data_IF_127942255102
#
_entry.id   IF_127942255102
#
_cell.length_a   1.000
_cell.length_b   1.000
_cell.length_c   1.000
_cell.angle_alpha   90.00
_cell.angle_beta   90.00
_cell.angle_gamma   90.00
#
_symmetry.space_group_name_H-M   'P 1'
#
loop_
_entity.id
_entity.type
_entity.pdbx_description
1 polymer ?
#
# COMPACT_ATOMS: atom_id res chain seq x y z
N UNK A 1 21.54 -10.40 -8.37
CA UNK A 1 20.13 -9.93 -8.40
C UNK A 1 19.08 -10.18 -9.60
N UNK A 2 18.08 -10.89 -9.28
CA UNK A 2 17.47 -11.45 -10.75
C UNK A 2 16.98 -10.63 -11.26
N UNK A 3 16.22 -10.85 -12.64
CA UNK A 3 15.38 -9.86 -13.13
C UNK A 3 14.34 -9.91 -12.36
N UNK A 4 13.55 -10.96 -11.20
CA UNK A 4 12.57 -10.91 -10.88
C UNK A 4 12.09 -10.30 -9.43
N UNK A 5 13.77 -10.48 -8.64
CA UNK A 5 13.89 -9.68 -7.52
C UNK A 5 13.58 -8.30 -8.08
N UNK A 6 14.10 -7.47 -8.90
CA UNK A 6 13.85 -6.38 -9.21
C UNK A 6 12.33 -6.31 -9.37
N UNK A 7 11.49 -6.52 -9.67
CA UNK A 7 10.34 -6.48 -9.73
C UNK A 7 9.34 -6.75 -9.05
N UNK A 8 10.01 -7.50 -7.82
CA UNK A 8 9.59 -8.07 -6.74
C UNK A 8 9.17 -6.95 -5.47
N UNK A 9 10.84 -6.02 -5.42
CA UNK A 9 11.38 -4.78 -5.28
C UNK A 9 10.40 -3.73 -5.43
N UNK A 10 10.39 -3.01 -7.38
CA UNK A 10 9.25 -2.23 -7.44
C UNK A 10 7.89 -2.69 -7.00
N UNK A 11 7.28 -3.56 -6.93
CA UNK A 11 5.90 -4.11 -7.01
C UNK A 11 6.27 -3.19 -5.14
N UNK A 12 7.37 -3.72 -4.28
CA UNK A 12 6.49 -3.98 -2.36
C UNK A 12 6.79 -1.82 -2.87
N UNK A 13 8.06 -1.55 -3.41
CA UNK A 13 7.88 -0.38 -3.21
C UNK A 13 6.55 0.76 -3.56
N UNK A 14 6.23 0.06 -4.56
CA UNK A 14 4.62 0.56 -4.95
C UNK A 14 3.84 0.73 -4.18
N UNK A 15 3.63 -0.72 -3.47
CA UNK A 15 2.54 -0.96 -2.59
C UNK A 15 3.19 0.03 -0.89
N UNK A 16 4.51 0.62 -0.65
CA UNK A 16 4.63 1.31 0.30
C UNK A 16 4.50 2.84 0.03
N UNK A 17 3.60 3.00 -0.59
CA UNK A 17 3.67 5.01 -0.66
C UNK A 17 3.51 5.40 0.76
N UNK A 18 4.47 6.11 1.03
CA UNK A 18 4.45 7.26 1.99
C UNK A 18 3.20 8.12 1.54
N UNK A 19 2.24 8.27 2.67
CA UNK A 19 1.39 9.80 2.00
C UNK A 19 2.76 10.31 3.01
N UNK A 20 2.95 11.73 2.54
CA UNK A 20 3.55 13.03 3.16
C UNK A 20 2.79 13.21 4.38
N UNK A 21 2.76 12.57 5.54
CA UNK A 21 2.27 12.76 6.91
C UNK A 21 1.79 14.40 6.51
N UNK A 22 0.75 15.30 5.98
CA UNK A 22 0.87 16.68 6.52
C UNK A 22 0.79 17.10 7.59
N UNK A 23 2.08 17.45 7.92
CA UNK A 23 2.51 17.84 9.33
C UNK A 23 1.72 19.12 9.55
N UNK A 24 0.27 18.98 10.12
CA UNK A 24 -0.32 19.52 10.66
C UNK A 24 0.40 20.43 11.58
N UNK A 25 0.75 21.38 10.75
CA UNK A 25 1.62 22.91 12.16
C UNK A 25 0.54 22.53 13.00
N UNK A 26 1.11 22.38 14.41
CA UNK A 26 0.28 23.09 14.82
C UNK A 26 0.37 24.56 15.27
N UNK A 27 -0.78 25.47 15.29
CA UNK A 27 -0.49 26.79 15.52
C UNK A 27 0.48 27.04 17.06
N UNK A 28 1.44 27.55 17.21
CA UNK A 28 2.17 27.84 18.62
C UNK A 28 0.90 28.87 18.98
N UNK A 29 -0.40 28.41 19.73
CA UNK A 29 -0.73 29.17 20.69
C UNK A 29 0.22 30.60 21.96
N UNK A 30 0.69 31.51 21.50
CA UNK A 30 1.54 32.40 22.36
C UNK A 30 0.25 33.74 21.57
N UNK A 31 -0.38 33.50 22.93
CA UNK A 31 -1.27 35.31 22.97
C UNK A 31 -0.04 36.60 23.09
N UNK A 32 -0.47 37.41 22.23
CA UNK A 32 0.32 38.99 22.35
C UNK A 32 -1.23 39.47 21.75
N UNK A 33 -1.88 40.64 22.23
CA UNK A 33 -2.83 41.02 22.19
C UNK A 33 -1.83 42.51 21.31
N UNK A 34 -2.89 43.38 20.35
CA UNK A 34 -3.03 44.75 20.08
C UNK A 34 -3.98 44.77 19.08
N UNK A 35 -4.37 45.87 19.04
CA UNK A 35 -5.79 46.32 18.23
C UNK A 35 -5.42 47.33 16.93
N UNK A 36 -6.40 47.21 16.12
CA UNK A 36 -7.28 48.26 15.51
C UNK A 36 -6.48 47.89 13.87
N UNK A 37 -7.35 47.70 13.04
CA UNK A 37 -6.89 48.22 11.36
C UNK A 37 -8.18 47.47 10.39
N UNK A 38 -9.06 48.41 9.60
CA UNK A 38 -9.58 48.70 8.85
C UNK A 38 -9.66 47.90 7.65
N UNK A 39 -11.13 47.15 7.21
CA UNK A 39 -11.61 47.44 6.67
C UNK A 39 -11.08 46.84 4.69
N UNK A 40 -11.01 46.06 4.51
CA UNK A 40 -11.60 45.73 3.10
C UNK A 40 -12.05 44.08 3.03
N UNK A 41 -13.29 43.44 1.88
CA UNK A 41 -13.27 42.39 1.42
C UNK A 41 -12.24 42.41 -0.15
N UNK A 42 -12.29 40.91 -0.28
CA UNK A 42 -12.70 40.60 -1.66
C UNK A 42 -12.21 39.56 -1.67
N UNK A 43 -13.12 38.84 -2.50
CA UNK A 43 -13.60 37.19 -2.91
C UNK A 43 -12.07 37.16 -3.58
N UNK A 44 -11.28 35.66 -2.92
CA UNK A 44 -10.30 35.12 -3.92
C UNK A 44 -10.80 33.67 -3.95
N UNK A 45 -11.28 33.48 -5.04
CA UNK A 45 -11.60 32.35 -6.00
C UNK A 45 -10.62 30.97 -5.55
N UNK A 46 -11.18 30.16 -4.73
CA UNK A 46 -10.32 28.63 -4.49
C UNK A 46 -11.07 28.54 -6.14
N UNK A 47 -9.73 28.43 -6.52
CA UNK A 47 -9.32 27.85 -8.09
C UNK A 47 -9.47 26.21 -7.63
N UNK A 48 -10.77 25.79 -7.70
CA UNK A 48 -10.86 24.26 -7.94
C UNK A 48 -10.45 23.94 -9.10
N UNK A 49 -8.93 23.37 -9.01
CA UNK A 49 -8.17 23.37 -9.91
C UNK A 49 -8.62 21.27 -10.19
N UNK A 50 -9.41 21.61 -10.96
CA UNK A 50 -10.12 19.94 -11.54
C UNK A 50 -9.02 19.62 -12.15
N UNK A 51 -7.84 18.89 -11.38
CA UNK A 51 -7.02 18.55 -12.25
C UNK A 51 -8.13 16.89 -12.21
N UNK A 52 -8.26 16.49 -13.58
CA UNK A 52 -8.96 15.39 -13.54
C UNK A 52 -7.81 14.11 -12.98
N UNK A 53 -9.08 13.79 -11.77
CA UNK A 53 -8.75 12.84 -11.10
C UNK A 53 -8.53 11.58 -12.07
N UNK A 54 -7.29 10.74 -12.27
CA UNK A 54 -7.00 9.86 -12.24
C UNK A 54 -7.31 9.17 -11.17
N UNK A 55 -8.19 8.25 -11.30
CA UNK A 55 -9.19 7.72 -10.16
C UNK A 55 -7.57 7.24 -9.14
N UNK A 56 -7.48 7.30 -8.08
CA UNK A 56 -6.34 7.05 -7.61
C UNK A 56 -6.62 5.76 -7.69
N UNK A 57 -5.61 5.26 -7.67
CA UNK A 57 -5.77 3.51 -7.73
C UNK A 57 -5.81 2.74 -6.22
N UNK A 58 -6.81 2.40 -6.22
CA UNK A 58 -7.12 1.88 -4.40
C UNK A 58 -6.17 1.78 -3.69
N UNK A 59 -5.77 2.04 -2.90
CA UNK A 59 -4.93 2.47 -2.04
C UNK A 59 -4.76 0.59 -1.60
N UNK A 60 -3.63 0.06 -1.31
CA UNK A 60 -3.87 -1.20 -0.65
C UNK A 60 -3.81 -0.58 0.96
N UNK A 61 -4.28 -1.76 1.65
CA UNK A 61 -4.46 -1.61 2.97
C UNK A 61 -3.45 -1.73 3.59
N UNK A 62 -3.03 -0.82 5.04
CA UNK A 62 -2.28 -0.71 5.77
C UNK A 62 -1.47 -1.85 6.02
N UNK A 63 -2.03 -3.05 6.33
CA UNK A 63 -0.99 -4.57 6.22
C UNK A 63 -0.43 -4.59 5.32
N UNK A 64 -0.71 -4.36 3.66
CA UNK A 64 -0.30 -4.33 2.83
C UNK A 64 0.88 -3.67 2.32
N UNK A 65 0.96 -2.40 2.77
CA UNK A 65 1.53 -1.12 3.08
C UNK A 65 2.99 -1.79 3.85
N UNK A 66 2.66 -2.56 5.33
CA UNK A 66 3.83 -2.50 6.38
C UNK A 66 4.47 -3.97 5.61
N UNK A 67 3.81 -4.53 5.35
CA UNK A 67 4.73 -5.92 4.92
C UNK A 67 5.41 -5.12 3.41
N UNK A 68 4.78 -4.30 2.71
CA UNK A 68 5.89 -3.96 1.61
C UNK A 68 6.80 -3.25 1.98
N UNK A 69 6.77 -2.55 2.98
CA UNK A 69 8.13 -1.91 4.30
C UNK A 69 8.61 -2.56 4.33
N UNK A 70 8.48 -3.59 5.09
CA UNK A 70 9.37 -4.76 6.18
C UNK A 70 10.06 -5.45 4.70
N UNK A 71 9.61 -6.23 3.23
CA UNK A 71 10.22 -6.37 2.62
C UNK A 71 10.82 -5.52 1.16
N UNK A 72 10.96 -4.49 1.15
CA UNK A 72 10.86 -3.71 0.29
C UNK A 72 12.50 -2.65 0.30
N UNK A 73 12.90 -2.56 1.92
CA UNK A 73 13.68 -2.14 2.01
C UNK A 73 15.13 -2.65 2.11
N UNK A 74 14.59 -4.44 2.14
CA UNK A 74 16.37 -5.09 1.99
C UNK A 74 16.84 -5.49 0.53
N UNK A 75 18.18 -4.95 0.66
CA UNK A 75 18.90 -4.59 -0.96
C UNK A 75 19.82 -6.00 -0.85
N UNK A 76 19.70 -6.42 0.65
CA UNK A 76 20.88 -7.75 0.70
C UNK A 76 20.02 -9.12 1.13
N UNK A 77 20.69 -10.14 0.47
CA UNK A 77 20.60 -11.48 -0.11
C UNK A 77 19.48 -12.48 0.70
N UNK A 78 18.92 -11.99 2.00
CA UNK A 78 18.67 -12.92 3.13
C UNK A 78 17.11 -13.45 3.24
N UNK A 79 16.23 -11.81 3.34
CA UNK A 79 15.17 -11.74 3.36
C UNK A 79 14.37 -12.27 2.27
N UNK A 80 14.53 -13.45 1.70
CA UNK A 80 13.28 -14.37 0.73
C UNK A 80 11.84 -14.04 1.96
N UNK A 81 10.94 -13.16 1.08
CA UNK A 81 9.77 -13.87 1.75
C UNK A 81 9.69 -14.99 1.68
N UNK A 82 9.02 -16.09 2.42
CA UNK A 82 8.73 -17.30 2.85
C UNK A 82 7.55 -17.78 3.13
N UNK A 83 7.02 -19.03 2.41
CA UNK A 83 5.58 -19.52 3.05
C UNK A 83 4.59 -18.88 4.23
N UNK A 84 5.79 -18.56 5.11
CA UNK A 84 5.13 -18.25 6.77
C UNK A 84 4.40 -17.00 6.60
N UNK A 85 5.80 -16.32 6.27
CA UNK A 85 5.23 -14.80 5.86
C UNK A 85 4.28 -14.38 5.27
N UNK A 86 3.63 -15.05 3.93
CA UNK A 86 3.00 -15.32 3.33
C UNK A 86 1.56 -15.28 3.54
N UNK A 87 1.51 -16.90 4.75
CA UNK A 87 0.64 -17.12 5.34
C UNK A 87 0.12 -16.03 6.36
N UNK A 88 0.81 -15.70 6.92
CA UNK A 88 1.03 -15.11 7.97
C UNK A 88 0.01 -13.03 7.31
N UNK A 89 0.48 -12.86 6.53
CA UNK A 89 -0.07 -12.01 5.64
C UNK A 89 -1.47 -12.25 4.94
N UNK A 90 -1.90 -13.17 4.84
CA UNK A 90 -3.20 -13.45 4.53
C UNK A 90 -4.11 -13.39 5.85
N UNK A 91 -3.83 -14.28 6.81
CA UNK A 91 -4.58 -14.15 8.17
C UNK A 91 -4.39 -12.76 8.79
N UNK A 92 -3.39 -12.34 8.63
CA UNK A 92 -3.67 -10.62 9.01
C UNK A 92 -4.79 -10.32 8.12
N UNK A 93 -4.70 -10.16 6.83
CA UNK A 93 -5.58 -9.48 6.07
C UNK A 93 -6.93 -9.76 6.74
N UNK A 94 -7.14 -10.92 6.45
CA UNK A 94 -8.49 -11.60 6.94
C UNK A 94 -9.05 -10.80 7.93
N UNK A 95 -8.54 -11.31 8.86
CA UNK A 95 -8.54 -10.40 10.58
C UNK A 95 -9.22 -9.02 10.30
N UNK A 96 -7.98 -8.29 9.90
CA UNK A 96 -8.90 -6.83 9.51
C UNK A 96 -9.81 -6.26 8.23
N UNK A 97 -10.02 -7.43 7.26
CA UNK A 97 -11.02 -7.38 6.14
C UNK A 97 -12.61 -7.70 7.00
N UNK A 98 -12.71 -8.58 7.90
CA UNK A 98 -13.65 -8.53 8.61
C UNK A 98 -13.89 -7.42 9.56
N UNK A 99 -13.07 -6.54 9.96
CA UNK A 99 -13.31 -5.47 10.81
C UNK A 99 -13.62 -4.12 10.43
N UNK A 100 -13.00 -3.99 8.76
CA UNK A 100 -13.38 -2.82 7.90
C UNK A 100 -13.04 -3.60 6.34
N UNK A 101 -13.76 -3.95 5.67
CA UNK A 101 -14.09 -4.32 4.28
C UNK A 101 -13.96 -3.23 3.81
N UNK A 102 -14.18 -1.63 3.88
CA UNK A 102 -14.00 -0.70 3.15
C UNK A 102 -12.41 0.00 2.84
N UNK A 103 -12.02 -0.64 3.80
CA UNK A 103 -10.52 -0.40 3.97
C UNK A 103 -9.57 -1.00 2.95
N UNK A 104 -10.05 -1.94 2.09
CA UNK A 104 -9.10 -2.92 1.18
C UNK A 104 -9.63 -3.03 -0.27
N UNK A 105 -9.99 -1.81 -0.54
CA UNK A 105 -10.76 -1.96 -2.10
C UNK A 105 -9.66 -2.25 -3.05
N UNK A 106 -8.52 -1.67 -2.30
CA UNK A 106 -7.14 -2.02 -3.60
C UNK A 106 -5.94 -3.24 -3.23
N UNK A 107 -6.53 -4.35 -2.51
CA UNK A 107 -5.97 -4.87 -2.24
C UNK A 107 -5.80 -6.51 -2.94
N UNK A 108 -7.06 -6.32 -3.81
CA UNK A 108 -6.99 -7.49 -4.91
C UNK A 108 -5.98 -7.35 -5.97
N UNK A 109 -5.93 -6.21 -6.69
CA UNK A 109 -4.71 -6.15 -7.51
C UNK A 109 -3.14 -6.28 -6.75
N UNK A 110 -3.31 -6.08 -5.84
CA UNK A 110 -1.87 -6.10 -4.68
C UNK A 110 -1.52 -7.18 -4.57
N UNK A 111 -2.36 -8.30 -3.99
CA UNK A 111 -2.15 -9.85 -3.89
C UNK A 111 -2.06 -10.39 -5.37
N UNK A 112 -2.82 -10.12 -6.23
CA UNK A 112 -2.82 -10.55 -7.87
C UNK A 112 -1.26 -10.27 -8.28
N UNK A 113 -0.55 -9.29 -7.74
CA UNK A 113 0.60 -8.86 -8.02
C UNK A 113 1.64 -9.43 -8.11
N UNK A 114 1.53 -9.57 -6.19
CA UNK A 114 2.08 -10.62 -5.60
C UNK A 114 2.49 -12.13 -5.93
N UNK A 115 1.09 -12.72 -6.28
CA UNK A 115 0.93 -13.92 -6.43
C UNK A 115 1.62 -14.01 -8.22
N UNK A 116 1.81 -13.69 -8.53
CA UNK A 116 2.35 -13.61 -10.32
C UNK A 116 3.71 -13.18 -10.05
N UNK A 117 4.38 -12.58 -9.84
CA UNK A 117 5.50 -12.14 -9.48
C UNK A 117 5.75 -13.48 -8.17
N UNK A 118 5.75 -13.78 -7.43
CA UNK A 118 6.22 -14.76 -6.67
C UNK A 118 5.94 -16.36 -7.49
N UNK A 119 5.22 -16.83 -8.22
CA UNK A 119 4.87 -17.91 -9.30
C UNK A 119 6.08 -17.54 -10.09
N UNK A 120 6.15 -16.54 -10.91
CA UNK A 120 7.65 -17.06 -11.63
C UNK A 120 8.56 -17.00 -11.15
N UNK A 121 9.13 -16.41 -9.90
CA UNK A 121 10.33 -16.73 -8.84
C UNK A 121 10.24 -18.45 -8.29
N UNK A 122 9.25 -18.92 -8.31
CA UNK A 122 9.45 -20.20 -7.94
C UNK A 122 9.98 -21.19 -9.36
N UNK A 123 9.60 -20.67 -10.39
CA UNK A 123 10.01 -20.99 -11.72
C UNK A 123 11.19 -20.81 -12.32
N UNK A 124 12.16 -19.75 -11.34
CA UNK A 124 14.02 -19.85 -11.72
C UNK A 124 14.95 -20.96 -10.49
N UNK A 125 15.54 -21.68 -11.19
CA UNK A 125 16.20 -22.21 -10.58
C UNK A 125 17.22 -21.81 -9.22
N UNK A 126 16.86 -20.53 -9.19
CA UNK A 126 17.38 -20.02 -8.02
C UNK A 126 16.13 -19.58 -7.12
N UNK A 127 14.82 -20.22 -7.53
CA UNK A 127 13.71 -19.83 -6.89
C UNK A 127 13.56 -20.70 -5.54
N UNK A 128 13.93 -19.41 -4.46
CA UNK A 128 14.08 -20.42 -2.50
C UNK A 128 12.50 -21.23 -2.51
N UNK A 129 12.43 -21.77 -1.46
CA UNK A 129 11.73 -22.59 -0.90
C UNK A 129 10.68 -22.35 -0.81
N UNK A 130 10.09 -21.38 -1.51
CA UNK A 130 8.98 -20.84 -1.65
C UNK A 130 7.52 -22.33 -2.14
N UNK A 131 6.65 -22.50 -1.80
CA UNK A 131 5.75 -23.36 -2.01
C UNK A 131 4.86 -22.58 -3.26
N UNK A 132 4.19 -23.69 -4.79
CA UNK A 132 2.82 -23.00 -5.39
C UNK A 132 1.73 -22.72 -4.02
N UNK A 133 1.43 -23.41 -2.90
CA UNK A 133 0.58 -23.78 -2.05
C UNK A 133 0.20 -21.87 -1.58
N UNK A 134 1.31 -21.40 -1.45
CA UNK A 134 1.55 -20.05 -1.04
C UNK A 134 0.76 -18.68 -2.24
N UNK A 135 1.27 -19.46 -3.43
CA UNK A 135 0.49 -18.77 -4.59
C UNK A 135 -0.75 -18.45 -4.66
N UNK A 136 -0.95 -19.60 -4.75
CA UNK A 136 -2.28 -20.18 -4.61
C UNK A 136 -3.19 -19.88 -2.96
N UNK A 137 -2.88 -19.35 -1.77
CA UNK A 137 -3.57 -18.59 -1.16
C UNK A 137 -4.04 -17.12 -1.82
N UNK A 138 -2.66 -16.19 -1.91
CA UNK A 138 -2.82 -15.13 -2.47
C UNK A 138 -3.58 -14.61 -3.82
N UNK A 139 -3.58 -15.76 -4.59
CA UNK A 139 -4.64 -15.58 -5.55
C UNK A 139 -5.73 -16.05 -5.76
N UNK A 140 -6.29 -17.13 -4.06
CA UNK A 140 -7.56 -17.47 -3.75
C UNK A 140 -8.36 -16.20 -2.73
N UNK A 141 -7.18 -15.17 -2.38
CA UNK A 141 -7.52 -13.80 -1.41
C UNK A 141 -7.69 -12.98 -2.58
N UNK A 142 -7.21 -12.59 -3.47
CA UNK A 142 -7.21 -11.44 -4.58
C UNK A 142 -8.60 -11.62 -5.41
N UNK A 143 -9.43 -12.89 -5.27
CA UNK A 143 -10.09 -13.52 -5.72
C UNK A 143 -11.64 -13.13 -4.89
N UNK A 144 -11.43 -13.39 -3.69
CA UNK A 144 -12.58 -13.12 -2.93
C UNK A 144 -12.64 -11.35 -2.81
N UNK A 145 -11.59 -10.90 -2.53
CA UNK A 145 -11.97 -9.19 -2.49
C UNK A 145 -12.17 -8.79 -3.64
N UNK A 146 -12.46 -9.71 -5.10
CA UNK A 146 -12.78 -8.90 -5.98
C UNK A 146 -14.23 -8.84 -6.43
N UNK A 147 -15.19 -9.38 -5.55
CA UNK A 147 -16.88 -9.23 -5.38
C UNK A 147 -16.78 -8.36 -4.28
N UNK A 148 -16.05 -7.51 -3.76
CA UNK A 148 -16.70 -6.77 -2.45
C UNK A 148 -16.35 -4.83 -2.36
N UNK A 149 -16.10 -4.79 -4.32
CA UNK A 149 -15.94 -3.42 -4.51
C UNK A 149 -17.25 -2.79 -5.08
N UNK A 150 -18.39 -3.10 -5.17
CA UNK A 150 -19.41 -1.93 -5.88
C UNK A 150 -19.84 -1.48 -4.77
#
# INVERSE_FOLDING_TARGET
MSQIDIELAALLSSLSFEHPIPHASLPATSSDMDEDRGYQSDSTDISTSSVAQARPSPCPCAILQAFACYHGGSVDAAQTIGDAELSQLVFMHREAFLACPSAHTGCSASFKGLASLLERRIQQPAGGSLGMDAVGMLRTEAWLLSGWGA
#
